data_IF_803571758214
#
_entry.id   IF_803571758214
#
_cell.length_a   1.000
_cell.length_b   1.000
_cell.length_c   1.000
_cell.angle_alpha   90.00
_cell.angle_beta   90.00
_cell.angle_gamma   90.00
#
_symmetry.space_group_name_H-M   'P 1'
#
loop_
_entity.id
_entity.type
_entity.pdbx_description
1 polymer ?
#
# COMPACT_ATOMS: atom_id res chain seq x y z
N UNK A 1 -1.80 31.39 59.18
CA UNK A 1 -1.27 29.96 59.54
C UNK A 1 -2.87 29.33 58.06
N UNK A 2 -3.60 30.48 57.43
CA UNK A 2 -4.44 29.72 56.03
C UNK A 2 -4.05 29.82 55.18
N UNK A 3 -2.76 30.08 54.42
CA UNK A 3 -1.83 30.40 53.45
C UNK A 3 -1.15 28.80 52.85
N UNK A 4 -0.74 28.45 54.22
CA UNK A 4 -0.26 26.94 53.90
C UNK A 4 -0.88 26.03 53.60
N UNK A 5 -2.08 25.61 54.25
CA UNK A 5 -3.30 24.60 53.75
C UNK A 5 -3.97 24.67 52.48
N UNK A 6 -3.88 25.80 51.59
CA UNK A 6 -4.59 26.09 50.17
C UNK A 6 -3.33 25.59 49.50
N UNK A 7 -1.96 25.59 49.81
CA UNK A 7 -1.48 24.99 48.91
C UNK A 7 -1.04 23.96 48.32
N UNK A 8 -1.40 22.87 49.20
CA UNK A 8 -0.96 21.37 49.93
C UNK A 8 -2.39 21.04 48.82
N UNK A 9 -2.82 21.68 49.40
CA UNK A 9 -4.52 21.38 48.81
C UNK A 9 -4.63 21.55 47.15
N UNK A 10 -4.24 22.37 46.87
CA UNK A 10 -4.10 22.96 45.22
C UNK A 10 -2.66 21.84 44.44
N UNK A 11 -1.62 21.49 45.08
CA UNK A 11 -0.38 20.31 44.46
C UNK A 11 -0.78 19.12 44.14
N UNK A 12 -1.84 18.64 44.91
CA UNK A 12 -2.65 17.39 45.13
C UNK A 12 -3.35 17.25 44.16
N UNK A 13 -4.31 18.23 43.86
CA UNK A 13 -5.25 18.04 42.89
C UNK A 13 -4.52 18.20 41.32
N UNK A 14 -3.52 19.38 41.42
CA UNK A 14 -3.01 18.72 39.88
C UNK A 14 -2.57 17.84 39.44
N UNK A 15 -2.11 16.89 41.01
CA UNK A 15 -1.11 15.73 40.79
C UNK A 15 -2.22 15.13 39.81
N UNK A 16 -3.33 14.62 40.79
CA UNK A 16 -4.26 13.62 40.20
C UNK A 16 -5.17 13.58 38.77
N UNK A 17 -5.27 14.87 38.59
CA UNK A 17 -5.96 15.02 37.18
C UNK A 17 -4.83 14.94 36.11
N UNK A 18 -3.66 15.21 36.81
CA UNK A 18 -2.47 14.80 35.75
C UNK A 18 -2.19 13.35 35.35
N UNK A 19 -2.37 12.77 36.57
CA UNK A 19 -2.39 10.91 36.44
C UNK A 19 -3.43 10.51 35.86
N UNK A 20 -4.83 10.66 35.77
CA UNK A 20 -5.87 10.41 34.94
C UNK A 20 -5.54 10.35 33.59
N UNK A 21 -5.20 12.07 33.48
CA UNK A 21 -4.88 12.39 31.92
C UNK A 21 -3.90 11.22 31.37
N UNK A 22 -3.19 10.66 31.95
CA UNK A 22 -1.47 10.21 31.20
C UNK A 22 -2.34 8.80 31.56
N UNK A 23 -3.05 8.25 32.14
CA UNK A 23 -3.73 7.05 32.46
C UNK A 23 -5.00 6.80 31.08
N UNK A 24 -5.46 7.56 30.82
CA UNK A 24 -6.68 7.86 29.79
C UNK A 24 -6.07 8.00 28.43
N UNK A 25 -4.47 8.45 28.69
CA UNK A 25 -3.75 8.92 26.91
C UNK A 25 -3.16 7.59 26.21
N UNK A 26 -2.74 6.66 27.60
CA UNK A 26 -2.01 5.18 27.00
C UNK A 26 -2.72 4.07 26.61
N UNK A 27 -4.35 4.09 27.02
CA UNK A 27 -5.05 3.35 26.81
C UNK A 27 -5.72 3.60 25.11
N UNK A 28 -4.80 4.43 24.68
CA UNK A 28 -5.60 4.41 22.58
C UNK A 28 -5.08 4.07 21.86
N UNK A 29 -3.95 3.22 21.93
CA UNK A 29 -3.15 2.67 20.54
C UNK A 29 -2.80 1.39 20.75
N UNK A 30 -3.66 0.37 20.58
CA UNK A 30 -4.09 -1.06 20.10
C UNK A 30 -5.18 -0.85 19.00
N UNK A 31 -4.90 -0.25 18.12
CA UNK A 31 -5.44 -0.64 16.79
C UNK A 31 -4.55 -1.74 16.27
N UNK A 32 -4.50 -2.76 16.40
CA UNK A 32 -3.91 -3.82 15.54
C UNK A 32 -4.69 -4.30 14.67
N UNK A 33 -4.35 -4.28 13.27
CA UNK A 33 -4.37 -4.75 12.15
C UNK A 33 -4.69 -6.24 12.26
N UNK A 34 -6.43 -6.06 11.92
CA UNK A 34 -7.50 -7.18 11.90
C UNK A 34 -6.79 -8.46 10.64
N UNK A 35 -7.15 -9.88 11.02
CA UNK A 35 -6.85 -10.50 10.22
C UNK A 35 -7.47 -10.50 9.12
N UNK A 36 -7.00 -10.16 7.91
CA UNK A 36 -8.36 -10.26 7.00
C UNK A 36 -8.31 -11.65 6.71
N UNK A 37 -9.92 -11.86 7.12
CA UNK A 37 -10.26 -13.17 6.96
C UNK A 37 -10.95 -13.21 5.38
N UNK A 38 -10.09 -14.01 4.63
CA UNK A 38 -10.40 -14.24 3.07
C UNK A 38 -11.96 -15.37 3.01
N UNK A 39 -12.71 -14.23 2.84
CA UNK A 39 -14.45 -14.67 2.83
C UNK A 39 -14.80 -14.74 1.43
N UNK A 40 -13.87 -15.39 0.48
CA UNK A 40 -14.21 -15.38 -1.48
C UNK A 40 -14.65 -17.15 -1.41
N UNK A 41 -15.14 -17.22 -3.10
CA UNK A 41 -15.15 -18.52 -3.20
C UNK A 41 -14.45 -19.78 -3.08
N UNK A 42 -14.85 -20.33 -2.66
CA UNK A 42 -13.75 -22.21 -2.38
C UNK A 42 -14.61 -23.16 -3.62
N UNK A 43 -13.60 -24.11 -3.90
CA UNK A 43 -13.51 -25.21 -4.44
C UNK A 43 -14.00 -26.06 -3.72
N UNK A 44 -14.22 -27.15 -4.12
CA UNK A 44 -15.39 -28.29 -3.54
C UNK A 44 -14.40 -28.66 -2.65
N UNK A 45 -13.08 -28.72 -2.71
CA UNK A 45 -11.97 -29.46 -1.56
C UNK A 45 -11.72 -28.41 -0.73
N UNK A 46 -12.10 -27.19 -0.83
CA UNK A 46 -12.25 -26.16 0.39
C UNK A 46 -10.61 -25.06 -0.22
N UNK A 47 -10.19 -25.17 -0.91
CA UNK A 47 -9.40 -24.26 -1.60
C UNK A 47 -9.92 -22.74 -1.64
N UNK A 48 -8.90 -21.76 -1.81
CA UNK A 48 -9.41 -20.58 -2.49
C UNK A 48 -9.66 -21.22 -4.31
N UNK A 49 -10.58 -20.34 -4.11
CA UNK A 49 -11.02 -20.64 -6.02
C UNK A 49 -10.48 -19.61 -6.58
N UNK A 50 -9.58 -19.60 -7.54
CA UNK A 50 -8.44 -18.56 -8.30
C UNK A 50 -9.02 -18.48 -9.51
N UNK A 51 -10.69 -19.04 -9.89
CA UNK A 51 -10.95 -18.60 -11.27
C UNK A 51 -11.53 -17.32 -11.31
N UNK A 52 -11.38 -16.58 -12.65
CA UNK A 52 -11.37 -15.28 -12.44
C UNK A 52 -10.07 -14.54 -12.08
N UNK A 53 -9.31 -14.89 -11.62
CA UNK A 53 -7.69 -14.14 -11.17
C UNK A 53 -6.69 -15.13 -12.54
N UNK A 54 -6.26 -13.87 -13.53
CA UNK A 54 -5.61 -13.88 -14.69
C UNK A 54 -4.52 -12.60 -14.20
N UNK A 55 -3.06 -13.90 -14.12
CA UNK A 55 -1.55 -13.40 -14.03
C UNK A 55 -0.83 -13.52 -15.27
N UNK A 56 -0.05 -12.37 -15.71
CA UNK A 56 0.82 -12.82 -16.61
C UNK A 56 2.14 -13.41 -15.88
N UNK A 57 2.80 -14.20 -16.11
CA UNK A 57 4.09 -15.16 -15.71
C UNK A 57 4.86 -14.29 -16.37
N UNK A 58 5.09 -13.42 -17.47
CA UNK A 58 6.16 -13.29 -18.43
C UNK A 58 6.49 -11.75 -18.07
N UNK A 59 7.66 -11.38 -18.80
CA UNK A 59 8.22 -10.29 -19.46
C UNK A 59 6.66 -9.14 -19.75
N UNK A 60 5.77 -9.43 -20.65
CA UNK A 60 4.84 -8.93 -20.92
C UNK A 60 4.22 -8.08 -19.86
N UNK A 61 4.06 -8.93 -18.65
CA UNK A 61 3.85 -7.83 -17.15
C UNK A 61 4.04 -6.40 -17.11
N UNK A 62 5.62 -6.22 -17.90
CA UNK A 62 5.99 -5.23 -18.09
C UNK A 62 5.87 -3.73 -19.15
N UNK A 63 5.83 -4.35 -20.54
CA UNK A 63 5.30 -4.24 -21.63
C UNK A 63 5.05 -5.31 -22.43
N UNK A 64 3.37 -5.15 -23.22
CA UNK A 64 3.42 -6.69 -23.82
C UNK A 64 3.63 -6.40 -25.50
N UNK A 65 4.34 -5.46 -25.74
CA UNK A 65 5.25 -5.50 -27.03
C UNK A 65 6.63 -5.28 -26.96
N UNK A 66 7.43 -6.00 -27.90
CA UNK A 66 9.26 -6.46 -27.46
C UNK A 66 9.78 -5.15 -26.89
N UNK A 67 10.51 -5.68 -25.80
CA UNK A 67 11.28 -4.58 -25.37
C UNK A 67 12.88 -4.98 -25.24
N UNK A 68 13.80 -4.38 -24.81
CA UNK A 68 15.08 -4.93 -24.76
C UNK A 68 15.08 -4.55 -22.77
N UNK A 69 16.03 -5.41 -22.97
CA UNK A 69 16.65 -4.76 -21.09
C UNK A 69 17.10 -3.29 -20.74
N UNK A 70 15.93 -2.68 -19.76
CA UNK A 70 16.62 -1.72 -18.83
C UNK A 70 16.77 -1.82 -17.77
N UNK A 71 16.86 -0.55 -16.70
CA UNK A 71 16.92 -0.48 -15.24
C UNK A 71 15.65 -1.27 -14.86
N UNK A 72 15.86 -2.20 -14.04
CA UNK A 72 14.37 -2.72 -12.96
C UNK A 72 13.90 -3.94 -13.41
N UNK A 73 14.15 -3.32 -15.24
CA UNK A 73 12.80 -4.27 -16.45
C UNK A 73 13.93 -5.49 -17.36
N UNK A 74 13.35 -6.59 -17.04
CA UNK A 74 13.64 -7.29 -17.97
C UNK A 74 13.42 -7.46 -19.46
N UNK A 75 14.56 -7.99 -20.35
CA UNK A 75 14.48 -7.90 -21.70
C UNK A 75 12.97 -8.72 -22.16
N UNK A 76 11.88 -8.34 -23.38
CA UNK A 76 11.03 -9.15 -23.18
C UNK A 76 10.62 -9.26 -24.56
N UNK A 77 10.13 -10.64 -25.29
CA UNK A 77 9.98 -10.62 -26.68
C UNK A 77 9.01 -9.96 -26.98
N UNK A 78 7.70 -9.63 -26.49
CA UNK A 78 6.77 -9.39 -26.53
C UNK A 78 5.57 -10.49 -26.89
N UNK A 79 3.96 -10.61 -26.37
CA UNK A 79 3.08 -11.07 -27.06
C UNK A 79 2.17 -10.56 -28.23
N UNK A 80 2.64 -9.27 -28.77
CA UNK A 80 2.04 -8.66 -29.54
C UNK A 80 2.52 -9.67 -31.31
N UNK A 81 1.87 -10.15 -32.02
CA UNK A 81 2.60 -10.74 -33.30
C UNK A 81 2.71 -9.88 -34.54
N UNK A 82 1.60 -9.10 -34.57
CA UNK A 82 1.49 -8.57 -35.72
C UNK A 82 2.01 -7.04 -35.72
N UNK A 83 3.24 -7.10 -35.36
CA UNK A 83 4.22 -5.42 -35.20
C UNK A 83 3.68 -4.80 -34.23
N UNK A 84 3.89 -3.59 -34.13
CA UNK A 84 3.50 -2.52 -33.17
C UNK A 84 1.95 -2.16 -32.57
N UNK A 85 1.59 -1.88 -31.40
CA UNK A 85 0.23 -2.11 -31.82
C UNK A 85 0.04 0.15 -32.04
N UNK A 86 -0.94 -0.13 -33.06
CA UNK A 86 -1.84 1.05 -33.25
C UNK A 86 -2.26 2.20 -32.39
N UNK A 87 -1.23 3.02 -31.66
CA UNK A 87 -2.02 3.39 -30.52
C UNK A 87 -2.44 4.81 -31.01
N UNK A 88 -3.70 5.29 -30.11
CA UNK A 88 -3.49 6.96 -30.96
C UNK A 88 -2.43 7.92 -30.39
N UNK A 89 -2.16 8.44 -30.91
CA UNK A 89 -0.67 9.38 -30.83
C UNK A 89 -1.10 9.90 -29.32
N UNK A 90 -1.89 10.22 -28.66
CA UNK A 90 -1.93 10.34 -27.32
C UNK A 90 -1.57 9.70 -26.50
N UNK A 91 -2.09 8.33 -26.86
CA UNK A 91 -1.83 7.14 -25.82
C UNK A 91 -0.21 7.10 -25.94
N UNK A 92 0.15 6.50 -26.93
CA UNK A 92 1.72 6.53 -27.50
C UNK A 92 2.46 7.42 -26.45
N UNK A 93 2.65 8.79 -26.66
CA UNK A 93 3.20 9.93 -25.89
C UNK A 93 3.08 9.58 -24.49
N UNK A 94 1.36 8.98 -23.90
CA UNK A 94 1.23 8.35 -22.40
C UNK A 94 2.30 7.50 -21.99
N UNK A 95 2.15 6.53 -23.07
CA UNK A 95 2.97 5.49 -22.68
C UNK A 95 4.36 5.72 -22.19
N UNK A 96 5.04 6.40 -23.34
CA UNK A 96 6.28 7.08 -23.44
C UNK A 96 6.88 7.85 -21.92
N UNK A 97 5.29 8.66 -21.73
CA UNK A 97 6.09 9.17 -20.45
C UNK A 97 5.69 8.51 -19.06
N UNK A 98 4.89 7.58 -18.96
CA UNK A 98 4.95 6.60 -18.29
C UNK A 98 6.54 5.66 -18.24
N UNK A 99 6.96 5.37 -19.12
CA UNK A 99 7.79 4.95 -19.20
C UNK A 99 9.10 5.45 -18.15
N UNK A 100 9.54 6.67 -18.52
CA UNK A 100 10.36 7.71 -18.26
C UNK A 100 10.31 7.60 -16.74
N UNK A 101 8.94 7.80 -16.33
CA UNK A 101 8.68 8.56 -14.78
C UNK A 101 8.50 6.70 -14.04
N UNK A 102 8.24 5.68 -14.55
CA UNK A 102 8.11 4.64 -13.87
C UNK A 102 8.78 4.29 -12.51
N UNK A 103 10.51 4.68 -12.50
CA UNK A 103 10.68 4.56 -11.21
C UNK A 103 10.11 5.48 -9.85
N UNK A 104 9.68 6.43 -10.38
CA UNK A 104 9.07 7.51 -9.43
C UNK A 104 7.37 7.30 -8.90
N UNK A 105 6.49 6.56 -9.94
CA UNK A 105 4.91 6.69 -10.42
C UNK A 105 4.64 4.96 -10.35
N UNK A 106 5.46 4.12 -10.57
CA UNK A 106 5.04 2.86 -10.31
C UNK A 106 5.19 2.31 -8.84
N UNK A 107 3.94 1.97 -8.33
CA UNK A 107 3.50 1.63 -6.93
C UNK A 107 4.65 0.36 -6.50
N UNK A 108 5.09 -0.37 -7.15
CA UNK A 108 6.03 -1.67 -7.11
C UNK A 108 6.85 -1.09 -6.68
N UNK A 109 7.59 0.26 -6.46
CA UNK A 109 8.76 0.80 -6.30
C UNK A 109 9.16 1.48 -4.44
N UNK A 110 7.87 1.42 -4.47
CA UNK A 110 6.97 1.87 -3.15
C UNK A 110 6.73 1.05 -1.86
N UNK A 111 6.74 -0.14 -1.96
CA UNK A 111 6.63 -0.78 -0.96
C UNK A 111 7.39 -0.73 0.32
#
# INVERSE_FOLDING_TARGET
>A
MELFLRLTGQQNRCGMIAVTVVLVLTVSVTTFAQPSVYDGPRTADGRPDFNGVWQALTAASWDIEAHSAEQGVPAGQGIVEKGPIPYHPVMLARKLENGVHRRERDPLHRC
#
